data_IF_173270291939
#
_entry.id   IF_173270291939
#
_cell.length_a   1.000
_cell.length_b   1.000
_cell.length_c   1.000
_cell.angle_alpha   90.00
_cell.angle_beta   90.00
_cell.angle_gamma   90.00
#
_symmetry.space_group_name_H-M   'P 1'
#
loop_
_entity.id
_entity.type
_entity.pdbx_description
1 polymer ?
#
# COMPACT_ATOMS: atom_id res chain seq x y z
N UNK A 1 2.13 -13.47 -25.25
CA UNK A 1 0.94 -12.99 -24.68
C UNK A 1 -0.08 -12.35 -25.67
N UNK A 2 -1.59 -12.56 -25.70
CA UNK A 2 -1.93 -12.14 -26.55
C UNK A 2 -2.02 -10.43 -27.08
N UNK A 3 -2.00 -10.53 -28.65
CA UNK A 3 -1.90 -9.21 -28.80
C UNK A 3 -2.75 -8.29 -28.25
N UNK A 4 -4.17 -8.71 -28.37
CA UNK A 4 -5.26 -7.89 -27.61
C UNK A 4 -4.90 -7.28 -25.95
N UNK A 5 -4.40 -8.76 -25.49
CA UNK A 5 -3.96 -8.46 -23.75
C UNK A 5 -3.14 -7.31 -23.82
N UNK A 6 -2.22 -7.11 -24.22
CA UNK A 6 -0.76 -5.84 -24.44
C UNK A 6 -1.56 -4.76 -24.54
N UNK A 7 -2.36 -4.61 -25.83
CA UNK A 7 -2.90 -3.03 -26.25
C UNK A 7 -4.29 -2.96 -25.15
N UNK A 8 -5.06 -4.12 -24.59
CA UNK A 8 -5.62 -3.70 -23.24
C UNK A 8 -4.98 -3.00 -21.78
N UNK A 9 -4.03 -3.57 -21.69
CA UNK A 9 -2.64 -3.16 -20.83
C UNK A 9 -2.29 -1.63 -20.81
N UNK A 10 -1.70 -1.55 -22.31
CA UNK A 10 -1.66 -0.18 -22.48
C UNK A 10 -2.61 0.82 -22.29
N UNK A 11 -3.20 0.55 -22.39
CA UNK A 11 -4.30 1.16 -22.33
C UNK A 11 -4.77 1.54 -21.05
N UNK A 12 -5.18 0.33 -20.04
CA UNK A 12 -4.95 0.78 -18.47
C UNK A 12 -3.75 1.53 -18.19
N UNK A 13 -2.65 1.29 -18.65
CA UNK A 13 -1.70 1.92 -18.00
C UNK A 13 -1.28 3.70 -18.29
N UNK A 14 -1.83 4.00 -19.34
CA UNK A 14 -2.20 5.16 -20.14
C UNK A 14 -3.31 6.15 -19.32
N UNK A 15 -4.07 5.32 -19.05
CA UNK A 15 -5.31 5.90 -18.24
C UNK A 15 -4.90 6.23 -16.71
N UNK A 16 -4.49 5.13 -16.25
CA UNK A 16 -3.53 5.08 -14.68
C UNK A 16 -2.98 6.63 -14.37
N UNK A 17 -1.80 6.70 -15.42
CA UNK A 17 -1.20 8.06 -15.32
C UNK A 17 -1.78 9.32 -15.67
N UNK A 18 -3.02 8.99 -16.48
CA UNK A 18 -3.69 10.43 -16.16
C UNK A 18 -4.62 10.61 -15.01
N UNK A 19 -5.28 9.80 -14.57
CA UNK A 19 -6.10 9.69 -13.49
C UNK A 19 -5.64 10.55 -12.17
N UNK A 20 -6.42 11.34 -12.00
CA UNK A 20 -6.46 12.97 -11.15
C UNK A 20 -7.39 13.03 -10.75
N UNK A 21 -8.88 11.78 -10.06
CA UNK A 21 -9.79 11.52 -9.40
C UNK A 21 -10.28 10.30 -9.07
N UNK A 22 -10.57 9.83 -7.74
CA UNK A 22 -11.04 8.63 -7.36
C UNK A 22 -12.32 8.49 -8.29
N UNK A 23 -12.70 8.62 -8.50
CA UNK A 23 -14.23 8.25 -9.81
C UNK A 23 -13.26 8.20 -10.99
N UNK A 24 -12.20 8.79 -11.51
CA UNK A 24 -11.47 7.65 -12.85
C UNK A 24 -11.03 6.66 -12.23
N UNK A 25 -10.31 6.90 -11.38
CA UNK A 25 -9.82 5.33 -11.05
C UNK A 25 -10.60 4.40 -10.54
N UNK A 26 -12.09 4.36 -10.06
CA UNK A 26 -12.93 4.04 -9.77
C UNK A 26 -13.53 3.55 -11.61
N UNK A 27 -13.30 4.05 -12.23
CA UNK A 27 -13.91 3.73 -13.85
C UNK A 27 -13.15 3.26 -14.62
N UNK A 28 -11.32 3.15 -14.56
CA UNK A 28 -10.43 2.02 -14.88
C UNK A 28 -10.74 0.81 -14.12
N UNK A 29 -10.95 0.96 -12.62
CA UNK A 29 -11.14 -0.58 -12.19
C UNK A 29 -12.61 -1.14 -12.79
N UNK A 30 -13.74 -0.67 -12.91
CA UNK A 30 -14.59 -1.01 -13.54
C UNK A 30 -14.36 -1.67 -15.09
N UNK A 31 -13.80 -0.43 -15.60
CA UNK A 31 -13.17 -0.84 -17.14
C UNK A 31 -12.28 -2.34 -17.21
N UNK A 32 -11.60 -2.47 -16.24
CA UNK A 32 -10.77 -3.98 -16.06
C UNK A 32 -11.26 -5.34 -16.06
N UNK A 33 -12.38 -5.28 -14.64
CA UNK A 33 -13.18 -6.20 -14.50
C UNK A 33 -13.96 -6.84 -15.44
N UNK A 34 -14.36 -5.88 -16.54
CA UNK A 34 -16.03 -6.01 -17.47
C UNK A 34 -15.05 -6.37 -18.71
N UNK A 35 -13.76 -6.07 -18.97
CA UNK A 35 -13.05 -6.54 -20.01
C UNK A 35 -12.81 -8.26 -20.02
N UNK A 36 -12.45 -8.07 -18.41
CA UNK A 36 -11.75 -9.57 -18.12
C UNK A 36 -12.85 -10.99 -17.50
N UNK A 37 -14.10 -10.13 -18.09
CA UNK A 37 -14.99 -10.35 -17.67
C UNK A 37 -15.18 -11.23 -16.13
N UNK A 38 -14.95 -10.25 -15.11
CA UNK A 38 -15.28 -10.77 -13.69
C UNK A 38 -15.72 -9.73 -13.17
N UNK A 39 -16.07 -10.10 -12.13
CA UNK A 39 -17.48 -9.61 -11.40
C UNK A 39 -17.43 -8.29 -10.08
N UNK A 40 -16.37 -8.70 -9.71
CA UNK A 40 -15.78 -7.65 -8.71
C UNK A 40 -14.18 -7.35 -8.45
N UNK A 41 -13.94 -6.03 -7.43
CA UNK A 41 -12.57 -5.96 -7.27
C UNK A 41 -12.39 -4.62 -6.34
N UNK A 42 -11.26 -4.61 -5.74
CA UNK A 42 -11.34 -4.19 -4.70
C UNK A 42 -9.52 -4.09 -4.59
N UNK A 43 -9.71 -2.46 -4.40
CA UNK A 43 -7.95 -2.05 -4.32
C UNK A 43 -8.37 -1.05 -2.68
N UNK A 44 -7.36 -1.87 -1.90
CA UNK A 44 -6.96 -0.91 -0.40
C UNK A 44 -5.29 -0.60 -0.86
N UNK A 45 -5.09 0.51 -0.44
CA UNK A 45 -3.78 0.89 0.07
C UNK A 45 -3.67 1.48 1.65
N UNK A 46 -2.89 0.84 2.20
CA UNK A 46 -2.57 1.44 3.36
C UNK A 46 -1.61 2.35 3.66
N UNK A 47 -1.90 3.62 4.11
CA UNK A 47 0.02 4.74 4.73
C UNK A 47 -0.56 4.64 5.93
N UNK A 48 0.74 4.56 6.43
CA UNK A 48 1.20 4.19 7.79
C UNK A 48 1.13 6.23 7.85
N UNK A 49 0.40 6.39 8.96
CA UNK A 49 1.00 7.77 9.31
C UNK A 49 1.78 8.33 10.40
N UNK A 50 1.47 7.43 11.76
CA UNK A 50 1.73 7.05 13.13
C UNK A 50 1.64 5.45 13.31
N UNK A 51 2.77 4.87 14.63
CA UNK A 51 3.01 3.56 14.87
C UNK A 51 1.55 2.94 15.15
N UNK A 52 0.38 3.79 15.15
CA UNK A 52 -0.83 3.35 15.87
C UNK A 52 -2.15 3.82 15.00
N UNK A 53 -1.46 4.60 14.02
CA UNK A 53 -2.81 4.66 12.98
C UNK A 53 -2.59 5.47 11.42
N UNK A 54 -3.10 4.67 10.77
CA UNK A 54 -2.68 4.24 9.37
C UNK A 54 -4.10 5.05 8.15
N UNK A 55 -3.59 5.78 7.38
CA UNK A 55 -5.28 6.10 6.20
C UNK A 55 -4.95 5.08 5.57
N UNK A 56 -6.27 4.65 5.30
CA UNK A 56 -6.72 3.88 4.59
C UNK A 56 -7.32 4.54 2.91
N UNK A 57 -7.30 4.21 1.87
CA UNK A 57 -7.32 4.11 0.85
C UNK A 57 -8.18 3.10 0.03
N UNK A 58 -9.29 3.12 -0.27
CA UNK A 58 -10.13 1.92 -0.17
C UNK A 58 -10.73 2.40 -1.66
N UNK A 59 -10.99 1.32 -2.50
CA UNK A 59 -12.12 1.42 -4.31
C UNK A 59 -12.59 0.37 -3.60
N UNK A 60 -13.37 -0.03 -3.44
CA UNK A 60 -14.77 -1.12 -4.28
C UNK A 60 -15.76 -1.49 -4.78
N UNK A 61 -15.91 -2.85 -5.43
CA UNK A 61 -17.79 -2.97 -5.74
C UNK A 61 -17.97 -4.39 -5.04
N UNK A 62 -17.33 -4.63 -4.07
CA UNK A 62 -17.85 -5.68 -3.16
C UNK A 62 -19.37 -6.12 -2.82
N UNK A 63 -20.03 -6.81 -2.47
CA UNK A 63 -21.31 -6.93 -1.89
C UNK A 63 -21.31 -6.09 -0.60
N UNK A 64 -22.45 -5.08 -0.22
CA UNK A 64 -22.36 -4.25 0.52
C UNK A 64 -22.15 -4.87 2.36
N UNK A 65 -23.02 -6.21 1.90
CA UNK A 65 -23.34 -6.87 3.34
C UNK A 65 -22.14 -7.71 3.14
N UNK A 66 -21.32 -8.15 3.23
CA UNK A 66 -19.62 -8.89 3.10
C UNK A 66 -18.94 -7.64 3.50
N UNK A 67 -19.54 -6.34 3.48
CA UNK A 67 -18.19 -5.93 3.48
C UNK A 67 -18.48 -5.18 4.67
N UNK A 68 -19.89 -5.05 5.10
CA UNK A 68 -20.06 -4.89 6.54
C UNK A 68 -19.78 -5.71 7.56
N UNK A 69 -19.75 -7.04 7.02
CA UNK A 69 -19.78 -8.25 8.11
C UNK A 69 -18.09 -8.69 8.16
N UNK A 70 -17.28 -8.44 7.04
CA UNK A 70 -15.85 -8.37 6.82
C UNK A 70 -15.40 -7.29 7.90
N UNK A 71 -16.03 -6.56 8.21
CA UNK A 71 -15.03 -4.79 8.59
C UNK A 71 -16.11 -5.02 10.53
N UNK A 72 -16.97 -5.38 10.31
CA UNK A 72 -17.39 -5.72 11.63
C UNK A 72 -16.98 -6.72 12.43
N UNK A 73 -16.53 -7.52 12.05
CA UNK A 73 -15.62 -8.62 12.93
C UNK A 73 -14.38 -8.56 12.55
N UNK A 74 -13.55 -7.85 12.21
CA UNK A 74 -12.34 -7.58 12.08
C UNK A 74 -11.51 -8.66 11.04
N UNK A 75 -12.15 -9.35 10.24
CA UNK A 75 -11.77 -10.61 9.67
C UNK A 75 -10.04 -10.46 8.80
N UNK A 76 -10.11 -9.04 8.32
CA UNK A 76 -8.91 -8.41 7.52
C UNK A 76 -7.34 -9.76 8.71
N UNK A 77 -7.73 -9.78 9.93
CA UNK A 77 -6.47 -10.03 10.61
C UNK A 77 -6.08 -11.09 10.28
N UNK A 78 -7.31 -12.42 9.72
CA UNK A 78 -6.82 -13.86 10.48
C UNK A 78 -7.39 -14.03 8.54
N UNK A 79 -7.54 -13.49 7.88
CA UNK A 79 -7.77 -13.35 6.25
C UNK A 79 -6.26 -13.64 5.23
N UNK A 80 -6.59 -15.15 4.64
CA UNK A 80 -5.27 -15.70 4.50
C UNK A 80 -4.70 -14.74 3.13
N UNK A 81 -5.70 -14.06 2.23
CA UNK A 81 -5.29 -13.31 1.25
C UNK A 81 -4.74 -11.94 1.99
N UNK A 82 -5.11 -11.46 2.78
CA UNK A 82 -4.61 -10.21 3.25
C UNK A 82 -3.22 -10.63 4.09
N UNK A 83 -2.93 -11.80 4.94
CA UNK A 83 -1.69 -12.21 5.29
C UNK A 83 -0.86 -12.10 4.20
N UNK A 84 -1.38 -13.51 3.30
CA UNK A 84 -0.03 -13.13 2.27
C UNK A 84 0.26 -12.05 1.69
N UNK A 85 -0.50 -10.85 1.26
CA UNK A 85 -0.29 -9.67 0.59
C UNK A 85 0.58 -8.47 2.12
N UNK A 86 0.57 -8.82 3.22
CA UNK A 86 1.35 -8.66 3.80
C UNK A 86 2.67 -8.72 4.29
N UNK A 87 3.28 -10.22 3.39
CA UNK A 87 4.29 -10.84 3.67
C UNK A 87 5.12 -11.36 2.35
N UNK A 88 4.50 -11.29 1.12
CA UNK A 88 4.54 -11.34 -0.23
C UNK A 88 4.44 -10.33 -1.39
N UNK A 89 5.13 -9.99 -2.36
CA UNK A 89 5.00 -9.35 -3.30
C UNK A 89 4.61 -10.14 -4.47
N UNK A 90 4.24 -11.34 -4.60
CA UNK A 90 3.68 -12.35 -5.32
C UNK A 90 2.19 -12.04 -5.76
N UNK A 91 1.66 -12.32 -6.37
CA UNK A 91 -0.38 -12.54 -6.31
C UNK A 91 -0.09 -13.87 -5.88
N UNK A 92 -1.45 -13.92 -5.07
CA UNK A 92 -1.95 -15.58 -4.79
C UNK A 92 -3.40 -15.58 -5.00
N UNK A 93 -3.50 -16.13 -6.33
CA UNK A 93 -5.14 -17.17 -6.89
C UNK A 93 -5.57 -17.85 -5.23
N UNK A 94 -7.13 -16.97 -5.13
CA UNK A 94 -7.56 -17.83 -3.27
C UNK A 94 -7.98 -18.94 -3.80
N UNK A 95 -7.96 -19.92 -4.57
CA UNK A 95 -7.61 -21.55 -4.94
C UNK A 95 -6.62 -21.78 -3.95
N UNK A 96 -5.85 -21.26 -3.75
CA UNK A 96 -4.09 -21.39 -3.09
C UNK A 96 -4.18 -20.79 -2.17
N UNK A 97 -5.49 -20.42 -0.88
CA UNK A 97 -5.65 -19.81 0.09
C UNK A 97 -5.69 -21.02 1.17
N UNK A 98 -5.66 -22.25 0.91
CA UNK A 98 -5.38 -23.22 1.88
C UNK A 98 -4.14 -23.42 2.15
N UNK A 99 -3.31 -23.59 1.59
CA UNK A 99 -2.06 -23.43 1.49
C UNK A 99 -1.30 -21.98 2.23
N UNK A 100 -2.20 -20.95 2.65
CA UNK A 100 -1.06 -20.02 3.52
C UNK A 100 -2.02 -20.90 4.99
N UNK A 101 -3.23 -21.12 4.97
CA UNK A 101 -3.81 -21.32 6.47
C UNK A 101 -2.70 -22.90 6.93
N UNK A 102 -2.43 -23.52 6.09
CA UNK A 102 -1.33 -24.32 6.62
C UNK A 102 0.18 -24.18 7.07
N UNK A 103 0.80 -22.80 6.58
CA UNK A 103 1.50 -22.16 6.90
C UNK A 103 1.68 -20.89 8.21
N UNK A 104 0.86 -20.52 7.87
CA UNK A 104 0.27 -19.47 9.16
C UNK A 104 -0.93 -19.83 10.07
N UNK A 105 -0.45 -20.07 11.47
CA UNK A 105 -1.83 -19.94 12.14
C UNK A 105 -2.65 -19.29 12.54
N UNK A 106 -2.54 -18.36 12.11
CA UNK A 106 -3.26 -16.94 12.17
C UNK A 106 -4.57 -16.75 11.04
N UNK A 107 -4.12 -17.64 9.73
CA UNK A 107 -4.97 -17.58 8.91
C UNK A 107 -5.97 -18.68 9.22
N UNK A 108 -6.96 -18.39 8.93
CA UNK A 108 -8.62 -18.80 9.00
C UNK A 108 -9.46 -18.93 7.65
N UNK A 109 -9.28 -20.31 6.71
CA UNK A 109 -9.67 -20.61 5.80
C UNK A 109 -11.50 -19.86 5.38
N UNK A 110 -11.97 -20.20 6.32
CA UNK A 110 -13.41 -20.45 7.07
C UNK A 110 -14.05 -19.14 5.91
N UNK A 111 -13.07 -18.10 6.05
CA UNK A 111 -13.44 -16.40 5.68
C UNK A 111 -13.81 -16.61 4.33
N UNK A 112 -12.69 -17.63 3.38
CA UNK A 112 -12.68 -17.51 2.23
C UNK A 112 -14.45 -18.29 1.80
N UNK A 113 -14.74 -19.32 2.90
CA UNK A 113 -16.09 -19.93 2.51
C UNK A 113 -17.06 -18.83 2.37
N UNK A 114 -17.04 -17.93 3.54
CA UNK A 114 -18.07 -16.71 3.78
C UNK A 114 -18.21 -15.87 2.71
N UNK A 115 -16.78 -16.20 2.07
CA UNK A 115 -16.66 -14.27 0.96
C UNK A 115 -17.68 -15.52 -0.27
N UNK A 116 -16.76 -16.64 -0.25
CA UNK A 116 -17.69 -17.18 -1.56
C UNK A 116 -19.40 -17.69 -1.04
N UNK A 117 -19.67 -17.51 -0.07
CA UNK A 117 -21.18 -17.78 0.37
C UNK A 117 -21.90 -16.75 0.17
N UNK A 118 -21.01 -15.06 0.16
CA UNK A 118 -21.68 -13.75 -0.23
C UNK A 118 -21.19 -13.48 -1.47
N UNK A 119 -21.50 -14.63 -2.48
CA UNK A 119 -20.69 -14.74 -4.33
C UNK A 119 -19.42 -14.14 -4.63
N UNK A 120 -18.74 -13.61 -3.47
CA UNK A 120 -16.85 -14.25 -3.59
C UNK A 120 -16.27 -15.16 -4.13
N UNK A 121 -16.85 -15.86 -5.13
CA UNK A 121 -16.31 -17.86 -5.10
C UNK A 121 -15.03 -17.70 -5.55
N UNK A 122 -14.10 -16.97 -6.48
CA UNK A 122 -13.04 -17.27 -6.86
C UNK A 122 -12.30 -16.25 -7.17
N UNK A 123 -11.11 -15.60 -6.81
CA UNK A 123 -9.66 -14.61 -7.36
C UNK A 123 -8.73 -14.87 -7.72
N UNK A 124 -8.66 -13.40 -7.45
CA UNK A 124 -6.92 -13.49 -7.71
C UNK A 124 -6.37 -12.42 -6.92
N UNK A 125 -5.08 -11.72 -5.98
CA UNK A 125 -4.68 -10.99 -5.10
C UNK A 125 -3.51 -10.56 -5.61
N UNK A 126 -3.16 -9.26 -5.96
CA UNK A 126 -1.60 -9.01 -6.17
C UNK A 126 -1.56 -7.99 -4.59
N UNK A 127 -0.28 -8.21 -4.03
CA UNK A 127 -0.29 -7.32 -3.24
C UNK A 127 0.79 -5.87 -3.55
N UNK A 128 0.33 -4.96 -2.99
CA UNK A 128 1.04 -3.53 -2.89
C UNK A 128 1.72 -3.65 -2.16
N UNK A 129 3.06 -2.97 -2.93
CA UNK A 129 4.29 -2.65 -1.95
C UNK A 129 4.52 -1.11 -2.58
N UNK A 130 4.37 -0.06 -1.05
CA UNK A 130 4.44 1.12 -1.64
C UNK A 130 5.90 1.70 -1.09
N UNK A 131 6.19 2.77 -1.33
CA UNK A 131 7.03 3.51 -0.54
C UNK A 131 6.98 3.96 0.71
N UNK A 132 7.61 3.94 1.52
CA UNK A 132 7.68 4.56 3.22
C UNK A 132 6.79 3.28 3.89
N UNK A 133 6.83 2.04 3.84
CA UNK A 133 6.14 1.13 4.37
C UNK A 133 4.77 0.82 4.42
N UNK A 134 4.22 1.92 3.44
CA UNK A 134 2.67 1.38 2.42
C UNK A 134 2.89 0.47 2.00
N UNK A 135 1.51 -0.34 2.19
CA UNK A 135 1.33 -1.85 1.91
C UNK A 135 -0.38 -1.92 1.40
N UNK A 136 -0.87 -2.36 0.39
CA UNK A 136 -1.98 -2.53 0.42
C UNK A 136 -1.84 -3.93 -0.89
N UNK A 137 -3.18 -4.08 -1.27
CA UNK A 137 -3.67 -5.04 -2.16
C UNK A 137 -4.99 -4.73 -3.49
N UNK A 138 -4.46 -5.27 -4.49
CA UNK A 138 -5.37 -5.55 -5.56
C UNK A 138 -6.24 -6.95 -5.38
N UNK A 139 -7.31 -6.40 -5.52
CA UNK A 139 -7.93 -7.76 -5.65
C UNK A 139 -8.87 -7.74 -6.82
N UNK A 140 -8.92 -9.09 -7.78
CA UNK A 140 -10.40 -9.62 -8.97
C UNK A 140 -10.40 -10.28 -8.46
N UNK A 141 -12.05 -10.65 -8.26
CA UNK A 141 -13.00 -11.43 -8.01
C UNK A 141 -14.16 -12.41 -8.92
N UNK A 142 -14.47 -12.91 -8.70
CA UNK A 142 -15.67 -13.81 -9.83
C UNK A 142 -17.11 -14.13 -8.79
N UNK A 143 -18.05 -14.16 -9.63
CA UNK A 143 -19.18 -15.10 -8.70
C UNK A 143 -19.34 -17.00 -9.15
N UNK A 144 -17.95 -16.87 -10.56
CA UNK A 144 -18.00 -18.48 -10.73
C UNK A 144 -16.17 -18.71 -10.51
N UNK A 145 -15.93 -19.94 -10.59
CA UNK A 145 -14.69 -20.85 -10.87
C UNK A 145 -14.04 -20.25 -11.88
N UNK A 146 -12.97 -19.90 -11.80
CA UNK A 146 -11.63 -19.29 -12.55
C UNK A 146 -10.99 -20.38 -13.41
N UNK A 147 -10.84 -20.66 -14.41
CA UNK A 147 -10.38 -21.68 -14.85
C UNK A 147 -8.52 -21.32 -15.38
N UNK A 148 -8.01 -21.75 -14.86
CA UNK A 148 -6.56 -22.21 -14.95
C UNK A 148 -5.55 -20.72 -15.81
N UNK A 149 -6.42 -21.40 -17.31
CA UNK A 149 -5.73 -20.47 -18.56
C UNK A 149 -5.99 -18.78 -18.23
N UNK A 150 -7.31 -18.62 -17.83
CA UNK A 150 -7.55 -17.26 -16.90
C UNK A 150 -7.07 -16.75 -15.87
N UNK A 151 -6.55 -17.47 -14.92
CA UNK A 151 -5.78 -17.22 -13.96
C UNK A 151 -4.18 -16.61 -14.23
N UNK A 152 -3.50 -17.25 -15.39
CA UNK A 152 -2.16 -17.15 -15.81
C UNK A 152 -2.36 -15.40 -16.75
N UNK A 153 -3.58 -15.53 -17.71
CA UNK A 153 -3.48 -14.17 -17.69
C UNK A 153 -3.74 -12.78 -16.60
N UNK A 154 -4.81 -13.56 -15.89
CA UNK A 154 -5.18 -12.51 -14.80
C UNK A 154 -3.67 -11.94 -13.69
N UNK A 155 -2.95 -12.92 -13.54
CA UNK A 155 -1.06 -12.87 -13.25
C UNK A 155 -0.42 -11.73 -13.72
N UNK A 156 -0.45 -12.28 -14.74
CA UNK A 156 0.19 -11.03 -15.95
C UNK A 156 -0.34 -9.65 -15.92
N UNK A 157 -1.33 -9.60 -15.91
CA UNK A 157 -2.03 -8.17 -16.05
C UNK A 157 -2.64 -7.66 -14.70
N UNK A 158 -2.57 -8.28 -13.45
CA UNK A 158 -2.35 -7.33 -12.22
C UNK A 158 -1.16 -7.28 -12.08
N UNK A 159 0.35 -8.05 -12.50
CA UNK A 159 1.59 -7.72 -12.12
C UNK A 159 2.05 -6.84 -12.60
N UNK A 160 1.39 -6.05 -13.96
CA UNK A 160 1.60 -5.07 -14.80
C UNK A 160 0.52 -3.86 -14.66
N UNK A 161 -0.68 -3.77 -14.42
CA UNK A 161 -1.04 -3.15 -14.08
C UNK A 161 -0.93 -2.27 -12.17
N UNK A 162 -0.59 -2.76 -11.40
CA UNK A 162 -0.59 -3.28 -9.80
C UNK A 162 -0.38 -1.52 -9.54
N UNK A 163 1.40 -1.66 -9.79
CA UNK A 163 2.28 -0.34 -9.52
C UNK A 163 1.62 1.08 -9.60
N UNK A 164 1.08 1.00 -11.13
CA UNK A 164 0.29 2.35 -11.80
C UNK A 164 -0.77 2.49 -11.32
N UNK A 165 -1.60 1.72 -10.60
CA UNK A 165 -3.05 2.21 -9.52
C UNK A 165 -2.62 2.92 -8.50
N UNK A 166 -1.22 1.85 -8.01
CA UNK A 166 -0.37 2.63 -6.74
C UNK A 166 0.03 3.90 -6.58
N UNK A 167 0.47 4.38 -7.73
CA UNK A 167 0.77 5.22 -8.05
C UNK A 167 -0.29 6.03 -8.49
N UNK A 168 -1.17 6.23 -9.11
CA UNK A 168 -2.45 6.93 -9.55
C UNK A 168 -3.32 6.91 -8.10
N UNK A 169 -3.32 6.11 -6.75
CA UNK A 169 -3.71 6.37 -6.00
C UNK A 169 -2.67 7.34 -4.56
N UNK A 170 -1.26 7.16 -4.80
CA UNK A 170 -0.66 8.31 -4.33
C UNK A 170 -0.90 9.56 -4.28
N UNK A 171 -1.28 9.65 -6.16
CA UNK A 171 -1.38 11.28 -6.49
C UNK A 171 -2.66 11.59 -5.84
N UNK A 172 -3.76 10.74 -5.99
CA UNK A 172 -4.88 11.31 -5.60
C UNK A 172 -4.63 11.61 -4.22
N UNK A 173 -4.20 11.13 -2.78
CA UNK A 173 -3.81 11.12 -1.54
C UNK A 173 -3.09 12.60 -1.65
N UNK A 174 -1.79 12.75 -2.16
CA UNK A 174 -1.46 13.59 -2.15
C UNK A 174 -2.09 15.10 -2.44
N UNK A 175 -3.17 15.03 -3.28
CA UNK A 175 -4.27 16.19 -4.27
C UNK A 175 -4.81 16.66 -2.81
N UNK A 176 -5.08 15.48 -1.71
CA UNK A 176 -6.04 15.59 -0.76
C UNK A 176 -5.89 15.78 0.65
N UNK A 177 -4.41 15.75 0.62
CA UNK A 177 -4.13 15.91 1.98
C UNK A 177 -3.94 17.47 2.52
N UNK A 178 -4.09 18.09 3.58
CA UNK A 178 -4.49 19.63 3.79
C UNK A 178 -2.54 19.20 4.20
N UNK A 179 -2.37 20.84 3.38
CA UNK A 179 -0.67 21.28 3.54
C UNK A 179 -0.02 21.15 4.40
N UNK A 180 0.37 20.47 5.12
CA UNK A 180 1.42 20.15 6.40
C UNK A 180 2.74 19.62 5.89
N UNK A 181 2.97 19.28 4.43
CA UNK A 181 4.01 19.42 4.50
C UNK A 181 5.15 19.41 5.01
N UNK A 182 5.46 18.30 5.79
CA UNK A 182 6.82 18.47 6.76
C UNK A 182 7.91 19.17 5.70
N UNK A 183 9.14 20.40 5.62
CA UNK A 183 9.63 20.77 4.86
C UNK A 183 11.02 20.75 5.95
N UNK A 184 11.92 20.23 5.89
CA UNK A 184 13.26 20.09 6.41
C UNK A 184 14.58 20.99 5.81
N UNK A 185 15.23 21.66 5.72
CA UNK A 185 15.88 22.47 5.88
C UNK A 185 17.36 21.89 5.65
N UNK A 186 18.08 22.04 4.95
CA UNK A 186 19.35 21.20 4.05
C UNK A 186 19.86 20.69 5.65
N UNK A 187 20.35 21.87 6.47
CA UNK A 187 20.57 21.63 8.11
C UNK A 187 20.33 20.62 8.59
N UNK A 188 19.12 20.70 8.94
CA UNK A 188 18.35 19.81 9.74
C UNK A 188 18.08 18.28 8.92
N UNK A 189 18.33 18.39 7.75
CA UNK A 189 18.49 16.94 6.93
C UNK A 189 19.87 16.04 7.54
N UNK A 190 20.65 17.29 7.13
CA UNK A 190 22.25 16.47 7.63
C UNK A 190 22.45 15.78 8.68
N UNK A 191 21.71 17.08 10.09
CA UNK A 191 21.77 16.21 11.57
C UNK A 191 21.11 15.09 11.43
N UNK A 192 19.67 14.75 11.24
CA UNK A 192 19.24 13.95 11.05
C UNK A 192 20.02 12.54 10.91
N UNK A 193 20.35 12.54 9.47
CA UNK A 193 20.89 11.53 8.88
C UNK A 193 21.97 11.10 9.86
N UNK A 194 23.00 11.61 10.52
CA UNK A 194 24.09 11.61 11.52
C UNK A 194 23.31 11.13 12.88
N UNK A 195 21.93 11.69 13.40
CA UNK A 195 21.21 11.08 14.41
C UNK A 195 20.81 9.47 13.66
N UNK A 196 20.22 9.17 12.72
CA UNK A 196 19.67 8.12 12.36
C UNK A 196 21.01 7.00 12.10
N UNK A 197 22.32 7.55 11.58
CA UNK A 197 22.87 6.61 11.96
C UNK A 197 23.92 6.35 13.65
N UNK A 198 22.88 7.20 14.23
CA UNK A 198 23.68 6.62 16.11
C UNK A 198 24.28 7.53 16.13
N UNK A 199 24.65 8.58 15.77
CA UNK A 199 25.55 9.68 16.16
C UNK A 199 25.15 10.69 17.07
N UNK A 200 25.85 11.18 18.39
CA UNK A 200 25.69 12.08 19.24
C UNK A 200 25.63 12.78 18.68
N UNK A 201 24.99 14.66 19.71
CA UNK A 201 25.04 15.51 19.24
C UNK A 201 26.49 15.81 18.61
N UNK A 202 27.20 15.83 19.57
CA UNK A 202 28.82 15.94 19.75
C UNK A 202 29.29 15.50 18.81
N UNK A 203 29.30 14.08 18.16
CA UNK A 203 29.81 13.39 17.06
C UNK A 203 29.60 14.68 15.35
N UNK A 204 28.05 14.34 15.70
CA UNK A 204 27.64 14.77 14.70
C UNK A 204 28.09 16.55 14.30
N UNK A 205 28.10 17.28 15.56
CA UNK A 205 28.99 18.57 15.71
C UNK A 205 29.79 18.56 14.74
N UNK A 206 30.91 17.66 14.94
CA UNK A 206 32.19 17.75 14.95
C UNK A 206 32.56 17.06 12.99
N UNK A 207 31.48 16.31 12.72
CA UNK A 207 31.33 15.85 11.10
C UNK A 207 30.95 17.32 10.16
N UNK A 208 29.76 17.58 10.96
CA UNK A 208 29.28 18.65 10.01
C UNK A 208 30.01 20.20 10.00
N UNK A 209 31.06 20.32 11.36
CA UNK A 209 32.08 21.69 11.40
C UNK A 209 31.17 22.36 12.00
N UNK A 210 29.87 22.46 12.90
CA UNK A 210 29.30 23.42 13.90
C UNK A 210 29.68 23.01 15.28
N UNK A 211 28.75 23.50 16.17
CA UNK A 211 28.83 24.00 17.60
C UNK A 211 27.34 22.39 17.81
N UNK A 212 28.12 22.08 19.06
CA UNK A 212 26.73 20.86 19.17
C UNK A 212 25.45 21.25 19.90
N UNK A 213 25.62 22.59 20.24
CA UNK A 213 24.48 23.43 20.48
C UNK A 213 23.62 23.84 19.43
N UNK A 214 24.17 24.46 18.45
CA UNK A 214 23.49 23.92 16.84
C UNK A 214 22.89 23.00 16.21
N UNK A 215 23.78 21.68 16.42
CA UNK A 215 23.48 20.50 16.44
C UNK A 215 22.02 20.24 16.85
N UNK A 216 22.06 20.32 18.12
CA UNK A 216 20.83 20.16 19.48
C UNK A 216 19.59 21.37 18.77
N UNK A 217 19.87 22.84 18.02
CA UNK A 217 19.11 23.35 18.03
C UNK A 217 18.39 22.59 16.48
N UNK A 218 19.05 21.98 15.65
CA UNK A 218 18.31 21.37 14.05
C UNK A 218 17.81 20.15 14.77
N UNK A 219 17.92 19.44 15.23
CA UNK A 219 17.75 18.09 15.65
C UNK A 219 16.24 19.03 16.94
N UNK A 220 16.27 19.59 17.68
CA UNK A 220 15.18 19.68 18.36
C UNK A 220 13.48 21.07 17.24
N UNK A 221 14.52 21.45 16.28
CA UNK A 221 13.82 21.90 15.29
C UNK A 221 12.67 21.34 14.43
N UNK A 222 13.37 19.60 14.15
CA UNK A 222 12.88 18.57 13.49
C UNK A 222 11.65 17.80 14.26
N UNK A 223 11.92 17.70 15.61
CA UNK A 223 11.47 17.27 16.39
C UNK A 223 9.64 18.08 17.03
N UNK A 224 9.72 19.80 16.89
CA UNK A 224 8.63 20.06 16.68
C UNK A 224 8.37 20.43 15.45
N UNK A 225 9.13 20.23 14.10
CA UNK A 225 8.13 20.19 12.80
C UNK A 225 7.41 18.83 12.86
N UNK A 226 8.13 17.63 13.13
CA UNK A 226 6.99 16.42 13.48
C UNK A 226 6.39 16.04 14.25
N UNK A 227 5.67 17.26 15.19
CA UNK A 227 4.63 17.27 15.89
C UNK A 227 5.80 15.73 17.08
N UNK A 228 7.22 15.72 17.82
CA UNK A 228 7.39 14.74 18.30
C UNK A 228 7.20 15.03 19.56
N UNK A 229 7.71 13.95 20.56
CA UNK A 229 8.01 13.59 21.93
C UNK A 229 9.31 13.96 22.48
N UNK A 230 10.36 13.38 21.28
CA UNK A 230 11.32 12.98 21.35
C UNK A 230 12.08 12.59 19.99
N UNK A 231 13.77 12.54 19.88
CA UNK A 231 14.50 12.68 18.58
C UNK A 231 14.45 10.89 18.08
N UNK A 232 13.84 10.03 18.75
CA UNK A 232 13.81 8.72 18.30
C UNK A 232 11.89 8.49 17.93
N UNK A 233 11.07 9.37 17.90
CA UNK A 233 9.86 9.34 17.25
C UNK A 233 10.33 10.16 16.36
N UNK A 234 10.70 11.58 16.25
CA UNK A 234 11.20 12.26 15.27
C UNK A 234 12.08 11.16 13.85
N UNK A 235 12.84 10.95 14.17
CA UNK A 235 13.34 9.29 13.38
C UNK A 235 12.46 8.59 12.44
N UNK A 236 11.34 7.92 13.20
CA UNK A 236 10.71 7.35 13.01
C UNK A 236 9.46 7.48 12.22
N UNK A 237 9.13 9.21 12.06
CA UNK A 237 8.28 9.65 11.48
C UNK A 237 8.73 9.95 9.84
N UNK A 238 10.18 10.58 9.91
CA UNK A 238 10.58 10.72 8.89
C UNK A 238 10.70 9.78 8.31
N UNK A 239 11.08 8.65 8.68
CA UNK A 239 11.65 7.65 7.74
C UNK A 239 10.33 6.99 7.25
N UNK A 240 9.44 6.85 8.16
CA UNK A 240 7.75 6.29 7.20
C UNK A 240 6.91 7.89 6.58
N UNK A 241 7.74 8.92 6.71
CA UNK A 241 6.76 9.66 5.37
C UNK A 241 8.23 9.98 4.43
N UNK A 242 9.29 9.37 4.25
CA UNK A 242 10.17 9.36 3.11
C UNK A 242 11.13 10.86 3.06
N UNK A 243 10.89 11.74 4.20
CA UNK A 243 11.88 12.77 4.19
C UNK A 243 12.99 12.87 4.38
N UNK A 244 13.56 11.60 5.05
CA UNK A 244 14.72 10.98 4.83
C UNK A 244 14.51 9.71 4.24
N UNK A 245 15.63 9.76 3.41
CA UNK A 245 16.10 8.31 2.48
C UNK A 245 17.56 7.92 2.99
N UNK A 246 17.23 6.90 2.64
CA UNK A 246 18.87 6.37 2.26
C UNK A 246 19.70 7.20 1.51
N UNK A 247 21.00 7.46 1.72
CA UNK A 247 21.99 8.13 0.53
C UNK A 247 22.29 6.22 0.12
N UNK A 248 21.79 6.34 -1.81
CA UNK A 248 22.52 5.08 -2.41
C UNK A 248 23.59 5.99 -3.23
#
# INVERSE_FOLDING_TARGET
>A
MDQDIAFMIERWLMQCQRASTKAQLTQILQSIVKQLDMDYYLMCVVSPQQLKSSDMFVIDNYPSDWMSHYLGNDLKKNDPVVLHAQTSVTPIFWQNANIISTTNPHADIKIMQQAADAGLVDGITAPIRGMFGEFGLISIASKQLIELDKYINLNQILLSITPYLYEASNRLKINNSPANKIELTSRESECMEWVIEGKTAWETAQILGISERTTNFHVNNVIEKTSSSNRQQAIAKLLISGLLKPVI
#
